data_IF_451229609691
#
_entry.id   IF_451229609691
#
_cell.length_a   1.000
_cell.length_b   1.000
_cell.length_c   1.000
_cell.angle_alpha   90.00
_cell.angle_beta   90.00
_cell.angle_gamma   90.00
#
_symmetry.space_group_name_H-M   'P 1'
#
loop_
_entity.id
_entity.type
_entity.pdbx_description
1 polymer ?
#
# COMPACT_ATOMS: atom_id res chain seq x y z
N UNK A 1 5.47 0.89 -33.40
CA UNK A 1 5.02 0.70 -32.29
C UNK A 1 5.77 0.29 -31.28
N UNK A 2 6.13 1.06 -30.34
CA UNK A 2 7.07 0.62 -28.55
C UNK A 2 6.33 -0.60 -28.04
N UNK A 3 7.17 -1.02 -27.73
CA UNK A 3 7.37 -2.58 -27.24
C UNK A 3 7.68 -2.33 -25.86
N UNK A 4 6.76 -2.74 -24.94
CA UNK A 4 6.23 -3.07 -23.57
C UNK A 4 6.91 -3.72 -22.80
N UNK A 5 8.30 -3.60 -22.98
CA UNK A 5 9.09 -4.70 -22.63
C UNK A 5 10.16 -4.22 -21.72
N UNK A 6 9.95 -3.93 -20.45
CA UNK A 6 9.82 -4.95 -19.71
C UNK A 6 9.04 -4.52 -18.23
N UNK A 7 8.10 -5.37 -17.56
CA UNK A 7 7.42 -5.32 -16.64
C UNK A 7 7.59 -6.25 -15.90
N UNK A 8 8.03 -6.58 -14.63
CA UNK A 8 7.93 -7.88 -13.80
C UNK A 8 6.82 -7.19 -12.84
N UNK A 9 6.24 -8.55 -12.58
CA UNK A 9 5.35 -9.14 -11.56
C UNK A 9 5.66 -10.00 -10.44
N UNK A 10 5.94 -9.34 -9.43
CA UNK A 10 6.69 -10.61 -8.28
C UNK A 10 5.09 -10.93 -7.67
N UNK A 11 4.96 -12.43 -7.48
CA UNK A 11 3.47 -12.82 -7.08
C UNK A 11 4.63 -13.26 -5.44
N UNK A 12 3.96 -12.60 -4.76
CA UNK A 12 4.16 -12.99 -3.27
C UNK A 12 3.46 -14.01 -2.53
N UNK A 13 3.63 -14.96 -1.71
CA UNK A 13 2.15 -15.60 -0.97
C UNK A 13 2.35 -14.98 0.81
N UNK A 14 3.80 -14.78 0.98
CA UNK A 14 4.23 -14.61 2.06
C UNK A 14 5.56 -13.26 2.69
N UNK A 15 5.76 -13.14 2.99
CA UNK A 15 6.58 -12.00 3.26
C UNK A 15 7.55 -12.11 5.13
N UNK A 16 8.28 -13.06 5.29
CA UNK A 16 9.14 -13.77 6.27
C UNK A 16 7.96 -13.84 6.79
N UNK A 17 7.73 -13.55 8.60
CA UNK A 17 6.94 -13.66 9.54
C UNK A 17 5.83 -12.49 9.63
N UNK A 18 6.34 -11.46 8.97
CA UNK A 18 5.40 -9.87 9.13
C UNK A 18 4.38 -10.21 7.89
N UNK A 19 4.00 -11.02 7.27
CA UNK A 19 3.08 -11.05 6.28
C UNK A 19 2.53 -12.01 5.63
N UNK A 20 1.51 -12.71 5.65
CA UNK A 20 0.92 -13.82 4.36
C UNK A 20 -0.21 -12.54 3.69
N UNK A 21 -0.74 -14.16 2.50
CA UNK A 21 -1.98 -13.25 1.84
C UNK A 21 -2.89 -13.29 2.60
N UNK A 22 -3.41 -14.16 3.79
CA UNK A 22 -4.44 -15.14 4.44
C UNK A 22 -4.55 -13.12 5.77
N UNK A 23 -3.89 -12.61 6.17
CA UNK A 23 -3.22 -11.28 7.33
C UNK A 23 -4.03 -10.20 6.49
N UNK A 24 -3.18 -9.91 5.34
CA UNK A 24 -3.16 -8.77 4.83
C UNK A 24 -4.46 -8.37 3.88
N UNK A 25 -4.77 -9.91 3.87
CA UNK A 25 -6.69 -9.82 2.77
C UNK A 25 -7.46 -9.40 3.37
N UNK A 26 -7.31 -8.87 4.82
CA UNK A 26 -8.19 -8.38 6.31
C UNK A 26 -8.17 -6.99 5.86
N UNK A 27 -7.19 -6.14 5.36
CA UNK A 27 -6.88 -4.60 5.10
C UNK A 27 -6.43 -4.21 4.21
N UNK A 28 -7.63 -4.21 3.34
CA UNK A 28 -8.09 -3.64 2.00
C UNK A 28 -9.04 -2.81 1.32
N UNK A 29 -8.09 -2.05 0.82
CA UNK A 29 -9.07 -0.72 0.05
C UNK A 29 -9.03 -1.16 -1.44
N UNK A 30 -10.00 -0.35 -1.96
CA UNK A 30 -10.47 -1.06 -3.51
C UNK A 30 -10.06 0.25 -3.87
N UNK A 31 -9.60 0.42 -4.94
CA UNK A 31 -9.05 1.39 -5.88
C UNK A 31 -10.06 1.10 -7.60
N UNK A 32 -11.05 2.24 -7.74
CA UNK A 32 -11.63 1.92 -8.91
C UNK A 32 -11.02 2.78 -10.50
N UNK A 33 -10.06 2.20 -11.27
CA UNK A 33 -9.15 2.34 -11.98
C UNK A 33 -9.45 1.57 -13.43
N UNK A 34 -9.87 2.49 -14.45
CA UNK A 34 -10.46 2.24 -15.62
C UNK A 34 -11.80 1.18 -15.91
N UNK A 35 -12.36 1.40 -14.95
CA UNK A 35 -13.73 0.12 -14.70
C UNK A 35 -13.32 -0.74 -13.93
N UNK A 36 -12.12 -1.20 -13.60
CA UNK A 36 -11.45 -2.69 -12.82
C UNK A 36 -11.63 -2.23 -11.43
N UNK A 37 -11.76 -2.86 -10.49
CA UNK A 37 -11.61 -2.65 -9.37
C UNK A 37 -9.92 -3.63 -8.49
N UNK A 38 -9.06 -2.62 -8.35
CA UNK A 38 -7.71 -2.93 -7.35
C UNK A 38 -7.86 -3.13 -6.32
N UNK A 39 -7.56 -4.28 -5.75
CA UNK A 39 -7.61 -4.61 -4.26
C UNK A 39 -5.81 -3.90 -4.14
N UNK A 40 -5.86 -2.78 -2.95
CA UNK A 40 -4.20 -2.30 -2.31
C UNK A 40 -4.54 -2.77 -0.99
N UNK A 41 -3.55 -2.69 -0.33
CA UNK A 41 -3.57 -2.90 1.29
C UNK A 41 -3.83 -1.92 1.74
N UNK A 42 -4.69 -1.65 2.53
CA UNK A 42 -4.52 -0.46 3.75
C UNK A 42 -2.77 0.28 4.09
N UNK A 43 -3.17 1.41 4.12
CA UNK A 43 -2.18 2.50 4.90
C UNK A 43 -1.38 1.53 6.05
N UNK A 44 -1.97 1.13 7.00
CA UNK A 44 -1.39 0.93 8.04
C UNK A 44 -0.12 -1.02 7.89
N UNK A 45 -1.49 -1.36 7.15
CA UNK A 45 -0.49 -2.66 6.22
C UNK A 45 0.28 -2.23 5.89
N UNK A 46 0.39 -1.18 4.55
CA UNK A 46 1.77 -1.00 4.11
C UNK A 46 2.83 -0.16 4.86
N UNK A 47 2.89 0.47 5.67
CA UNK A 47 3.61 0.90 6.64
C UNK A 47 4.60 -0.38 7.31
N UNK A 48 3.61 -1.12 7.85
CA UNK A 48 4.30 -1.95 8.43
C UNK A 48 5.37 -3.12 7.74
N UNK A 49 4.84 -3.37 6.65
CA UNK A 49 5.53 -3.83 5.74
C UNK A 49 6.96 -3.58 5.30
N UNK A 50 6.78 -2.45 5.43
CA UNK A 50 7.68 -0.98 4.74
C UNK A 50 8.77 -0.61 5.99
N UNK A 51 9.19 -1.32 7.26
CA UNK A 51 9.30 -1.35 8.37
C UNK A 51 10.72 -1.88 8.10
N UNK A 52 11.38 -1.94 7.64
CA UNK A 52 12.48 -2.56 7.03
C UNK A 52 13.78 -2.69 7.02
N UNK A 53 14.99 -3.10 6.98
CA UNK A 53 16.09 -2.90 6.91
C UNK A 53 16.79 -1.79 6.05
N UNK A 54 16.03 -2.62 4.72
CA UNK A 54 16.34 -2.11 3.35
C UNK A 54 16.54 -0.25 3.43
N UNK A 55 17.48 -0.03 2.77
CA UNK A 55 18.14 1.85 2.50
C UNK A 55 16.78 2.38 1.78
N UNK A 56 16.53 1.31 0.30
CA UNK A 56 15.15 1.60 -0.61
C UNK A 56 13.82 1.80 0.51
N UNK A 57 13.61 1.18 1.22
CA UNK A 57 12.25 1.40 2.16
C UNK A 57 11.97 2.40 2.76
N UNK A 58 12.99 3.14 3.23
CA UNK A 58 13.29 4.45 4.16
C UNK A 58 12.22 5.33 3.25
N UNK A 59 12.52 5.82 2.29
CA UNK A 59 11.91 6.57 1.39
C UNK A 59 10.25 5.86 1.25
N UNK A 60 10.11 4.74 0.56
CA UNK A 60 9.07 4.49 1.12
C UNK A 60 7.91 4.46 2.12
N UNK A 61 8.47 4.57 2.84
CA UNK A 61 8.31 4.51 4.31
C UNK A 61 7.45 5.98 4.66
N UNK A 62 8.80 6.65 4.89
CA UNK A 62 8.63 8.30 4.97
C UNK A 62 7.42 8.78 3.75
N UNK A 63 7.14 8.26 2.44
CA UNK A 63 5.88 8.73 2.19
C UNK A 63 4.92 8.25 2.54
N UNK A 64 4.67 7.18 2.74
CA UNK A 64 3.67 6.22 3.65
C UNK A 64 3.26 6.74 4.75
N UNK A 65 4.05 7.37 5.53
CA UNK A 65 3.31 8.34 6.56
C UNK A 65 2.84 9.45 6.94
N UNK A 66 3.43 10.12 5.98
CA UNK A 66 2.77 11.66 5.38
C UNK A 66 1.33 11.31 4.44
N UNK A 67 1.14 10.11 4.07
CA UNK A 67 0.08 9.46 3.09
C UNK A 67 -1.24 9.82 4.14
N UNK A 68 -0.62 8.85 5.25
CA UNK A 68 -1.40 8.10 6.29
C UNK A 68 -1.93 9.88 7.46
N UNK A 69 -0.91 10.76 7.44
CA UNK A 69 -1.37 11.93 8.06
C UNK A 69 -2.23 12.55 7.39
N UNK A 70 -2.20 12.73 6.17
CA UNK A 70 -3.14 13.45 5.18
C UNK A 70 -4.18 12.67 5.41
N UNK A 71 -4.91 11.57 5.04
CA UNK A 71 -5.94 11.29 5.05
C UNK A 71 -6.55 10.98 6.72
N UNK A 72 -6.04 10.81 7.83
CA UNK A 72 -6.20 11.24 8.92
C UNK A 72 -7.06 13.13 9.54
N UNK A 73 -6.48 13.55 8.76
CA UNK A 73 -6.46 15.28 8.37
C UNK A 73 -7.73 15.16 7.58
N UNK A 74 -8.07 14.62 6.47
CA UNK A 74 -9.02 15.14 5.99
C UNK A 74 -10.52 14.55 6.58
N UNK A 75 -10.47 13.17 7.41
CA UNK A 75 -11.19 12.23 8.48
C UNK A 75 -11.18 13.65 9.45
N UNK A 76 -10.78 14.41 9.99
CA UNK A 76 -11.35 15.02 10.92
C UNK A 76 -12.13 16.44 10.49
N UNK A 77 -11.64 16.68 9.00
CA UNK A 77 -12.03 18.05 8.69
C UNK A 77 -13.65 17.29 8.21
N UNK A 78 -14.14 16.20 7.57
CA UNK A 78 -15.10 16.14 7.37
C UNK A 78 -15.86 15.05 8.27
N UNK A 79 -15.64 15.81 10.19
CA UNK A 79 -16.26 14.98 10.87
C UNK A 79 -16.59 16.43 11.40
N UNK A 80 -15.91 17.22 11.17
CA UNK A 80 -16.24 18.85 11.67
C UNK A 80 -17.25 19.93 11.11
N UNK A 81 -17.90 19.36 9.79
CA UNK A 81 -18.80 19.79 8.76
C UNK A 81 -20.05 19.08 9.41
#
# INVERSE_FOLDING_TARGET
>A
MKSLTDFYIDIIGRIGEVATYKNISQDVEIYQILGVKIPVCGIETLIKIKETVRPKDKMDLEFLREKQKKETDKKWQSISD
#
